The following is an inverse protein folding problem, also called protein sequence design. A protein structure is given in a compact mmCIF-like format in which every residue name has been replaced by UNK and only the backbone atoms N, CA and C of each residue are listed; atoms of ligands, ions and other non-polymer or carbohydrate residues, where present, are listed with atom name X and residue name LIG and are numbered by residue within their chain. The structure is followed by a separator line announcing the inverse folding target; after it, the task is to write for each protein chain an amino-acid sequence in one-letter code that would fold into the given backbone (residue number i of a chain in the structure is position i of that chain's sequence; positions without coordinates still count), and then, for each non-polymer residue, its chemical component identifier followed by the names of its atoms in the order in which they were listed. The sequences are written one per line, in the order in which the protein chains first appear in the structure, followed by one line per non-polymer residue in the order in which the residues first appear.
data_IF_908141895827
#
_entry.id   IF_908141895827
#
_cell.length_a   1.000
_cell.length_b   1.000
_cell.length_c   1.000
_cell.angle_alpha   90.00
_cell.angle_beta   90.00
_cell.angle_gamma   90.00
#
_symmetry.space_group_name_H-M   'P 1'
#
loop_
_entity.id
_entity.type
_entity.pdbx_description
1 polymer ?
#
# COMPACT_ATOMS: atom_id res chain seq x y z
N UNK A 1 -9.08 -6.47 6.50
CA UNK A 1 -7.27 -5.61 6.08
C UNK A 1 -7.53 -4.50 7.28
N UNK A 2 -6.48 -4.30 7.65
CA UNK A 2 -6.20 -3.19 8.59
C UNK A 2 -4.89 -2.76 8.51
N UNK A 3 -4.56 -1.13 8.60
CA UNK A 3 -3.37 -0.86 8.82
C UNK A 3 -2.55 -1.00 9.68
N UNK A 4 -1.47 -1.59 10.07
CA UNK A 4 -0.61 -2.19 10.95
C UNK A 4 -0.31 -0.91 11.64
N UNK A 5 -0.34 -1.22 12.94
CA UNK A 5 0.33 -0.12 13.67
C UNK A 5 1.67 0.16 13.62
N UNK A 6 2.35 1.24 13.78
CA UNK A 6 3.74 1.76 12.91
C UNK A 6 4.17 1.58 11.51
N UNK A 7 3.11 1.35 10.97
CA UNK A 7 3.18 1.36 9.33
C UNK A 7 4.05 2.21 8.50
N UNK A 8 3.66 3.41 9.42
CA UNK A 8 4.37 4.75 8.84
C UNK A 8 6.15 4.71 9.33
N UNK A 9 6.37 4.18 10.50
CA UNK A 9 7.56 4.04 10.83
C UNK A 9 8.25 2.85 9.56
N UNK A 10 7.59 1.56 9.66
CA UNK A 10 8.03 0.71 8.58
C UNK A 10 8.52 1.88 6.86
N UNK A 11 7.78 2.23 6.70
CA UNK A 11 7.13 3.18 5.38
C UNK A 11 8.75 3.79 5.53
N UNK A 12 8.74 4.64 6.46
CA UNK A 12 10.49 5.27 6.72
C UNK A 12 11.37 4.84 6.31
N UNK A 13 11.12 3.79 7.35
CA UNK A 13 13.17 2.68 7.07
C UNK A 13 13.14 2.42 5.56
N UNK A 14 11.72 2.11 5.23
CA UNK A 14 11.91 1.87 3.19
C UNK A 14 12.22 2.76 2.45
N UNK A 15 11.78 4.02 2.33
CA UNK A 15 11.93 4.89 1.83
C UNK A 15 13.73 5.40 2.08
N UNK A 16 14.50 5.03 2.91
CA UNK A 16 15.57 5.33 2.73
C UNK A 16 16.40 4.06 1.75
N UNK A 17 15.90 2.89 1.96
CA UNK A 17 16.37 2.16 1.10
C UNK A 17 16.34 2.48 -1.14
N UNK A 18 15.37 3.50 -1.04
CA UNK A 18 15.24 3.48 -2.67
C UNK A 18 16.81 3.89 -3.04
N UNK A 19 17.48 3.63 -3.43
CA UNK A 19 18.75 3.75 -4.00
C UNK A 19 18.60 3.83 -5.59
N UNK A 20 17.61 3.37 -6.45
CA UNK A 20 17.29 3.13 -7.51
C UNK A 20 16.47 3.75 -8.31
N UNK A 21 15.61 5.06 -7.83
CA UNK A 21 14.41 5.86 -7.61
C UNK A 21 14.32 5.92 -9.66
N UNK A 22 15.07 6.28 -10.22
CA UNK A 22 14.76 6.26 -11.53
C UNK A 22 14.46 5.13 -12.50
N UNK A 23 15.26 4.37 -11.92
CA UNK A 23 15.12 2.58 -12.75
C UNK A 23 13.79 1.82 -12.46
N UNK A 24 13.28 2.15 -10.66
CA UNK A 24 12.01 1.31 -10.63
C UNK A 24 10.65 2.40 -11.04
N UNK A 25 10.97 3.85 -11.73
CA UNK A 25 10.02 4.01 -12.46
C UNK A 25 9.64 3.99 -13.64
N UNK A 26 10.76 3.72 -14.51
CA UNK A 26 10.78 2.67 -15.56
C UNK A 26 9.94 1.18 -16.04
N UNK A 27 10.06 1.21 -14.68
CA UNK A 27 10.10 -0.75 -14.92
C UNK A 27 8.59 -0.63 -13.76
N UNK A 28 7.81 0.08 -13.18
CA UNK A 28 6.45 -0.15 -12.33
C UNK A 28 5.34 -0.05 -12.72
N UNK A 29 4.99 -1.55 -12.63
CA UNK A 29 3.67 -2.34 -13.71
C UNK A 29 2.70 -1.53 -12.18
N UNK A 30 1.71 -1.44 -13.00
CA UNK A 30 0.10 -1.58 -12.36
C UNK A 30 -0.03 -1.61 -10.84
N UNK A 31 0.53 -3.04 -10.77
CA UNK A 31 0.37 -2.82 -9.17
C UNK A 31 1.43 -2.73 -8.55
N UNK A 32 2.41 -1.97 -8.75
CA UNK A 32 3.43 -1.29 -8.03
C UNK A 32 3.07 0.52 -8.50
N UNK A 33 2.34 0.87 -8.98
CA UNK A 33 1.53 2.06 -9.05
C UNK A 33 0.51 2.31 -7.81
N UNK A 34 0.09 1.09 -7.85
CA UNK A 34 -1.10 1.12 -6.42
C UNK A 34 -0.89 0.89 -5.15
N UNK A 35 0.31 0.50 -5.12
CA UNK A 35 1.15 -0.09 -3.89
C UNK A 35 1.70 0.99 -3.68
N UNK A 36 2.45 2.22 -4.28
CA UNK A 36 2.40 3.04 -3.98
C UNK A 36 1.87 4.30 -3.78
N UNK A 37 0.59 4.26 -4.45
CA UNK A 37 -0.11 5.15 -3.74
C UNK A 37 -0.89 4.91 -2.48
N UNK A 38 -0.96 3.76 -1.90
CA UNK A 38 -1.53 3.29 -1.01
C UNK A 38 -0.29 3.56 0.25
N UNK A 39 0.96 3.81 -0.08
CA UNK A 39 1.92 3.99 0.64
C UNK A 39 1.62 5.59 0.80
N UNK A 40 1.53 6.32 -0.02
CA UNK A 40 1.20 7.82 -0.14
C UNK A 40 0.16 8.27 1.06
N UNK A 41 -1.60 7.56 0.68
CA UNK A 41 -2.17 7.33 1.57
C UNK A 41 -1.74 7.37 3.10
N UNK A 42 -1.45 6.21 3.25
CA UNK A 42 -1.21 6.36 4.75
C UNK A 42 0.14 6.76 5.45
N UNK A 43 1.20 7.15 4.50
CA UNK A 43 2.29 8.34 4.87
C UNK A 43 1.77 9.91 5.22
N UNK A 44 1.12 9.88 4.34
CA UNK A 44 -0.16 11.41 4.53
C UNK A 44 -1.50 11.91 5.40
N UNK A 45 -1.84 9.84 6.39
CA UNK A 45 -2.61 9.93 7.16
C UNK A 45 -3.85 9.75 6.52
N UNK A 46 -3.64 9.04 5.50
CA UNK A 46 -5.51 9.46 4.90
C UNK A 46 -5.78 8.22 5.42
N UNK A 47 -4.78 7.02 5.43
CA UNK A 47 -5.05 6.29 6.18
C UNK A 47 -4.64 5.71 7.33
N UNK A 48 -5.65 5.85 8.59
CA UNK A 48 -5.20 5.56 9.87
C UNK A 48 -4.71 4.44 10.57
N UNK A 49 -4.06 3.95 11.47
CA UNK A 49 -3.57 2.69 12.16
C UNK A 49 -4.72 2.53 12.34
N UNK A 50 -4.97 0.98 12.19
CA UNK A 50 -6.11 0.21 12.74
C UNK A 50 -7.18 0.61 11.82
N UNK A 51 -7.34 1.46 10.76
CA UNK A 51 -8.23 1.73 9.87
C UNK A 51 -8.73 0.70 8.98
N UNK A 52 -9.65 0.39 9.03
CA UNK A 52 -10.06 -0.82 7.65
C UNK A 52 -9.91 -0.76 6.64
N UNK A 53 -9.35 -1.64 5.93
CA UNK A 53 -9.24 -0.87 4.29
C UNK A 53 -10.27 -1.95 3.71
N UNK A 54 -10.66 -1.34 2.50
CA UNK A 54 -12.19 -1.83 1.67
C UNK A 54 -11.59 -1.96 0.64
N UNK A 55 -11.53 -3.18 0.03
CA UNK A 55 -10.80 -3.24 -1.39
C UNK A 55 -11.57 -2.73 -2.86
N UNK A 56 -13.06 -3.17 -2.61
CA UNK A 56 -14.02 -2.03 -3.28
C UNK A 56 -13.66 -0.42 -3.64
N UNK A 57 -13.54 -0.03 -2.33
CA UNK A 57 -13.65 1.11 -2.12
C UNK A 57 -12.37 1.84 -2.81
N UNK A 58 -11.01 0.85 -2.99
CA UNK A 58 -9.78 1.52 -3.75
C UNK A 58 -10.40 1.41 -4.76
N UNK A 59 -10.76 0.19 -5.11
CA UNK A 59 -11.11 -0.39 -6.48
C UNK A 59 -11.78 1.28 -7.21
N UNK A 60 -12.39 1.44 -6.79
CA UNK A 60 -13.61 2.84 -7.31
C UNK A 60 -12.35 3.85 -7.33
N UNK A 61 -11.66 4.32 -6.20
CA UNK A 61 -11.20 5.56 -6.35
C UNK A 61 -9.98 5.30 -7.01
N UNK A 62 -9.66 4.34 -7.60
CA UNK A 62 -8.26 4.51 -8.27
C UNK A 62 -8.87 4.03 -9.73
N UNK A 63 -10.08 3.69 -10.09
CA UNK A 63 -10.60 3.76 -11.65
C UNK A 63 -10.23 2.13 -12.14
N UNK A 64 -9.73 1.19 -11.11
CA UNK A 64 -9.27 -0.02 -11.57
C UNK A 64 -10.29 -1.28 -11.27
N UNK A 65 -10.09 -2.50 -11.20
CA UNK A 65 -10.32 -3.96 -11.26
C UNK A 65 -9.92 -3.99 -9.99
N UNK A 66 -10.36 -5.08 -9.28
CA UNK A 66 -10.47 -5.58 -7.88
C UNK A 66 -8.89 -6.39 -7.63
N UNK A 67 -8.62 -6.87 -8.82
CA UNK A 67 -7.60 -7.88 -8.97
C UNK A 67 -6.08 -7.21 -8.59
N UNK A 68 -6.23 -6.18 -9.04
CA UNK A 68 -4.90 -5.50 -9.10
C UNK A 68 -4.40 -4.89 -7.52
N UNK A 69 -5.63 -4.06 -6.94
CA UNK A 69 -5.99 -4.10 -5.96
C UNK A 69 -5.45 -5.24 -4.04
N UNK A 70 -6.37 -6.15 -4.98
CA UNK A 70 -5.89 -7.36 -4.14
C UNK A 70 -4.74 -7.98 -3.53
N UNK A 71 -3.95 -7.71 -5.25
CA UNK A 71 -2.68 -8.15 -5.13
C UNK A 71 -1.53 -7.07 -4.55
N UNK A 72 -1.94 -5.80 -4.84
CA UNK A 72 -1.12 -4.48 -4.22
C UNK A 72 -1.22 -4.64 -2.74
N UNK A 73 -2.46 -5.22 -2.01
CA UNK A 73 -2.78 -5.63 -0.54
C UNK A 73 -1.89 -6.47 -0.15
N UNK A 74 -2.01 -7.77 -1.00
CA UNK A 74 -1.11 -9.02 -0.12
C UNK A 74 0.55 -8.55 -0.51
N UNK A 75 1.20 -7.66 -1.30
CA UNK A 75 2.17 -6.92 -1.10
C UNK A 75 2.46 -6.63 0.40
N UNK A 76 1.79 -5.38 0.29
CA UNK A 76 1.85 -4.28 1.86
C UNK A 76 1.52 -5.33 2.77
N UNK A 77 0.85 -6.68 3.21
CA UNK A 77 0.75 -7.58 3.91
C UNK A 77 1.50 -7.83 4.12
N UNK A 78 2.72 -8.58 3.10
CA UNK A 78 3.65 -9.55 3.35
C UNK A 78 5.11 -8.55 3.72
N UNK A 79 4.51 -6.74 3.74
CA UNK A 79 5.69 -6.28 4.11
C UNK A 79 4.96 -5.37 5.27
N UNK A 80 4.21 -6.25 5.96
CA UNK A 80 4.19 -5.39 7.74
C UNK A 80 3.15 -4.43 7.47
N UNK A 81 3.02 -4.04 6.52
CA UNK A 81 2.29 -2.73 6.59
C UNK A 81 0.67 -2.85 6.74
N UNK A 82 -0.12 -3.77 6.41
CA UNK A 82 -1.39 -4.19 6.41
C UNK A 82 -1.57 -5.65 7.41
N UNK A 83 -2.20 -5.86 8.22
CA UNK A 83 -2.46 -6.80 8.82
C UNK A 83 -4.03 -7.25 8.61
N UNK A 84 -4.31 -8.76 7.77
CA UNK A 84 -5.34 -9.46 7.42
C UNK A 84 -5.76 -9.47 9.13
N UNK A 85 -7.59 -9.12 9.25
CA UNK A 85 -8.21 -10.02 10.38
C UNK A 85 -9.35 -10.20 10.20
N UNK A 86 -9.42 -11.64 10.47
CA UNK A 86 -10.56 -12.24 10.21
C UNK A 86 -11.80 -11.36 11.53
N UNK A 87 -12.64 -11.31 11.17
CA UNK A 87 -14.02 -10.80 11.67
C UNK A 87 -14.42 -11.62 12.53
#
# INVERSE_FOLDING_TARGET
MRLANGACELLLRKRERVGNFMGALLYQTLRESIVDAIRSKIFNHEIKPGQRIVELELAKEFHTSRGPIREALRQLENEGIIVYTRN
#
